data_IF_512443609378
#
_entry.id   IF_512443609378
#
_cell.length_a   1.000
_cell.length_b   1.000
_cell.length_c   1.000
_cell.angle_alpha   90.00
_cell.angle_beta   90.00
_cell.angle_gamma   90.00
#
_symmetry.space_group_name_H-M   'P 1'
#
loop_
_entity.id
_entity.type
_entity.pdbx_description
1 polymer ?
#
# COMPACT_ATOMS: atom_id res chain seq x y z
N UNK A 1 59.12 -21.03 33.42
CA UNK A 1 58.93 -19.64 32.24
C UNK A 1 57.31 -19.83 31.49
N UNK A 2 56.88 -21.49 31.97
CA UNK A 2 55.58 -21.91 30.86
C UNK A 2 54.44 -21.29 31.09
N UNK A 3 54.23 -20.54 32.93
CA UNK A 3 52.78 -19.98 33.00
C UNK A 3 52.42 -18.81 31.93
N UNK A 4 53.50 -17.87 31.58
CA UNK A 4 53.18 -16.74 31.56
C UNK A 4 52.59 -16.82 29.97
N UNK A 5 53.24 -17.67 29.03
CA UNK A 5 53.13 -17.88 27.64
C UNK A 5 51.31 -18.50 27.47
N UNK A 6 51.20 -19.39 28.27
CA UNK A 6 49.53 -19.77 28.36
C UNK A 6 48.41 -18.80 28.67
N UNK A 7 49.13 -17.92 29.46
CA UNK A 7 48.09 -16.55 29.81
C UNK A 7 47.83 -15.22 29.19
N UNK A 8 48.81 -15.57 27.78
CA UNK A 8 49.03 -14.53 26.62
C UNK A 8 48.22 -15.86 25.72
N UNK A 9 48.45 -16.96 25.64
CA UNK A 9 47.54 -17.30 24.49
C UNK A 9 46.08 -16.87 24.33
N UNK A 10 45.87 -17.61 26.44
CA UNK A 10 44.23 -17.40 26.54
C UNK A 10 43.97 -16.07 25.94
N UNK A 11 44.54 -14.91 26.49
CA UNK A 11 43.76 -13.60 26.34
C UNK A 11 43.99 -13.42 24.89
N UNK A 12 45.05 -14.09 24.24
CA UNK A 12 44.86 -13.56 22.25
C UNK A 12 43.69 -14.66 21.58
N UNK A 13 43.74 -15.93 22.31
CA UNK A 13 42.22 -16.65 21.88
C UNK A 13 40.97 -16.11 22.23
N UNK A 14 40.55 -15.35 23.23
CA UNK A 14 39.73 -14.81 23.85
C UNK A 14 39.00 -13.48 22.76
N UNK A 15 40.35 -12.62 22.17
CA UNK A 15 40.29 -12.09 22.09
C UNK A 15 39.51 -12.26 19.79
N UNK A 16 40.01 -13.27 19.81
CA UNK A 16 39.52 -13.99 18.42
C UNK A 16 38.21 -14.19 17.85
N UNK A 17 37.42 -14.79 19.42
CA UNK A 17 36.26 -15.47 19.77
C UNK A 17 34.95 -14.01 19.87
N UNK A 18 35.80 -12.59 19.69
CA UNK A 18 35.01 -11.65 20.02
C UNK A 18 34.72 -10.87 18.33
N UNK A 19 35.54 -11.31 17.69
CA UNK A 19 35.24 -10.66 16.29
C UNK A 19 34.21 -11.54 15.35
N UNK A 20 33.12 -12.11 16.01
CA UNK A 20 31.59 -12.13 15.70
C UNK A 20 31.23 -10.57 14.70
N UNK A 21 31.32 -9.92 14.63
CA UNK A 21 31.02 -8.79 13.32
C UNK A 21 30.52 -9.74 12.58
N UNK A 22 29.14 -10.84 12.92
CA UNK A 22 28.40 -10.87 11.37
C UNK A 22 28.27 -9.94 10.37
N UNK A 23 28.61 -9.53 8.95
CA UNK A 23 28.62 -8.53 8.56
C UNK A 23 27.27 -8.86 8.25
N UNK A 24 26.60 -8.13 8.50
CA UNK A 24 25.24 -8.03 7.78
C UNK A 24 24.73 -7.36 7.06
N UNK A 25 26.19 -6.96 6.07
CA UNK A 25 25.58 -6.33 4.64
C UNK A 25 24.51 -7.16 3.79
N UNK A 26 24.31 -8.25 4.15
CA UNK A 26 23.20 -8.75 3.64
C UNK A 26 22.05 -8.83 4.34
N UNK A 27 21.75 -8.24 5.47
CA UNK A 27 20.36 -7.91 5.87
C UNK A 27 19.58 -7.21 5.00
N UNK A 28 19.27 -7.77 3.77
CA UNK A 28 17.87 -7.33 2.73
C UNK A 28 17.06 -6.24 3.93
N UNK A 29 17.51 -5.40 4.05
CA UNK A 29 16.22 -4.51 4.61
C UNK A 29 15.48 -4.39 3.70
N UNK A 30 13.99 -5.43 3.79
CA UNK A 30 12.95 -4.93 2.89
C UNK A 30 12.60 -3.84 4.01
N UNK A 31 12.66 -2.55 2.82
CA UNK A 31 12.42 -1.05 3.04
C UNK A 31 11.31 -1.20 2.24
N UNK A 32 10.21 -1.49 3.77
CA UNK A 32 8.73 -0.86 3.74
C UNK A 32 8.74 0.17 3.41
N UNK A 33 8.59 0.48 1.75
CA UNK A 33 8.04 1.67 1.34
C UNK A 33 6.74 2.16 1.64
N UNK A 34 6.26 3.20 2.56
CA UNK A 34 5.48 3.52 3.44
C UNK A 34 4.73 4.23 1.66
N UNK A 35 3.42 4.12 1.68
CA UNK A 35 2.80 4.72 0.24
C UNK A 35 3.07 5.95 0.16
N UNK A 36 2.78 6.89 1.32
CA UNK A 36 3.25 7.99 1.11
C UNK A 36 4.70 8.32 0.45
N UNK A 37 5.78 7.63 0.99
CA UNK A 37 7.09 7.10 0.15
C UNK A 37 7.04 7.06 -1.10
N UNK A 38 6.18 5.97 -1.66
CA UNK A 38 6.23 5.93 -2.73
C UNK A 38 5.27 6.40 -3.87
N UNK A 39 4.32 7.32 -2.98
CA UNK A 39 3.28 7.95 -4.22
C UNK A 39 3.31 9.36 -4.10
N UNK A 40 3.13 9.53 -2.90
CA UNK A 40 3.00 11.42 -2.37
C UNK A 40 4.63 12.17 -2.19
N UNK A 41 6.15 11.61 -2.41
CA UNK A 41 6.95 11.64 -3.25
C UNK A 41 7.78 12.11 -3.76
N UNK A 42 6.94 12.00 -5.48
CA UNK A 42 6.69 12.08 -6.36
C UNK A 42 6.13 13.33 -7.30
N UNK A 43 6.56 14.89 -7.49
CA UNK A 43 5.25 15.40 -7.90
C UNK A 43 4.65 15.36 -8.95
N UNK A 44 5.43 14.39 -9.89
CA UNK A 44 5.06 13.89 -11.44
C UNK A 44 3.50 12.97 -11.12
N UNK A 45 3.43 12.40 -9.58
CA UNK A 45 2.52 11.73 -9.47
C UNK A 45 1.03 12.45 -9.28
N UNK A 46 1.09 13.43 -8.48
CA UNK A 46 -0.29 14.34 -8.38
C UNK A 46 -0.69 14.79 -9.73
N UNK A 47 -0.21 14.76 -11.12
CA UNK A 47 -1.82 15.14 -12.34
C UNK A 47 -2.00 13.67 -12.45
N UNK A 48 -1.52 12.64 -11.90
CA UNK A 48 -2.08 11.13 -12.19
C UNK A 48 -3.44 10.91 -11.24
N UNK A 49 -2.71 11.22 -10.50
CA UNK A 49 -4.19 11.20 -8.95
C UNK A 49 -5.53 12.09 -9.57
N UNK A 50 -5.05 13.17 -9.93
CA UNK A 50 -6.64 13.89 -10.52
C UNK A 50 -6.99 13.67 -11.61
N UNK A 51 -6.11 13.11 -12.96
CA UNK A 51 -6.71 12.38 -13.70
C UNK A 51 -7.78 11.12 -13.37
N UNK A 52 -7.34 10.16 -12.60
CA UNK A 52 -7.10 9.10 -12.49
C UNK A 52 -8.85 9.14 -11.54
N UNK A 53 -8.29 10.03 -10.44
CA UNK A 53 -9.89 10.53 -9.33
C UNK A 53 -10.91 11.22 -10.30
N UNK A 54 -10.24 11.97 -11.33
CA UNK A 54 -11.75 12.76 -12.18
C UNK A 54 -11.92 11.73 -13.02
N UNK A 55 -11.52 10.64 -13.49
CA UNK A 55 -12.40 9.41 -14.18
C UNK A 55 -13.59 8.73 -13.21
N UNK A 56 -12.32 8.63 -11.96
CA UNK A 56 -13.32 7.77 -11.24
C UNK A 56 -14.51 8.15 -10.63
N UNK A 57 -14.58 9.34 -10.24
CA UNK A 57 -15.26 10.16 -9.46
C UNK A 57 -16.68 10.78 -10.72
N UNK A 58 -16.46 11.14 -12.09
CA UNK A 58 -17.01 11.14 -13.47
C UNK A 58 -18.12 9.79 -13.69
N UNK A 59 -17.24 8.25 -13.82
CA UNK A 59 -18.09 6.72 -13.74
C UNK A 59 -19.28 6.91 -12.52
N UNK A 60 -18.55 7.26 -11.43
CA UNK A 60 -18.76 6.67 -10.17
C UNK A 60 -20.38 7.97 -9.88
N UNK A 61 -20.46 9.08 -10.31
CA UNK A 61 -21.37 9.84 -10.12
C UNK A 61 -22.77 9.79 -11.14
N UNK A 62 -22.17 9.66 -12.64
CA UNK A 62 -23.08 8.94 -13.46
C UNK A 62 -23.62 7.67 -13.36
N UNK A 63 -23.05 6.97 -12.75
CA UNK A 63 -23.51 5.78 -12.34
C UNK A 63 -24.15 5.82 -10.94
N UNK A 64 -24.04 6.64 -9.80
CA UNK A 64 -25.26 7.23 -9.09
C UNK A 64 -26.27 7.91 -9.43
N UNK A 65 -26.32 8.62 -10.35
CA UNK A 65 -27.14 9.25 -11.03
C UNK A 65 -28.40 8.71 -11.51
N UNK A 66 -27.63 7.36 -12.42
CA UNK A 66 -28.64 6.18 -13.32
C UNK A 66 -29.16 5.39 -12.11
N UNK A 67 -28.58 5.15 -10.53
CA UNK A 67 -29.48 4.55 -9.83
C UNK A 67 -30.49 5.12 -9.12
N UNK A 68 -30.69 6.63 -8.76
CA UNK A 68 -31.26 7.47 -8.32
C UNK A 68 -32.33 8.15 -9.17
N UNK A 69 -32.06 8.66 -10.55
CA UNK A 69 -33.20 9.10 -11.18
C UNK A 69 -33.16 8.43 -12.71
N UNK A 70 -32.47 6.75 -12.42
CA UNK A 70 -33.72 5.91 -13.87
C UNK A 70 -35.04 5.48 -13.14
N UNK A 71 -36.24 5.84 -14.30
CA UNK A 71 -37.35 5.15 -14.11
C UNK A 71 -37.68 3.61 -13.73
N UNK A 72 -36.87 2.98 -14.38
CA UNK A 72 -36.69 1.89 -14.25
C UNK A 72 -35.78 1.60 -12.98
N UNK A 73 -34.91 2.11 -12.31
CA UNK A 73 -34.70 1.55 -11.08
C UNK A 73 -35.41 2.39 -9.77
N UNK A 74 -35.96 1.07 -9.12
CA UNK A 74 -37.22 1.26 -8.04
C UNK A 74 -36.53 0.97 -7.06
N UNK A 75 -35.12 1.74 -6.26
CA UNK A 75 -35.04 2.15 -5.03
C UNK A 75 -35.40 2.40 -4.31
N UNK A 76 -36.24 3.32 -4.42
CA UNK A 76 -37.03 4.50 -3.46
C UNK A 76 -38.08 4.21 -3.17
N UNK A 77 -38.61 3.51 -1.81
CA UNK A 77 -39.83 2.82 -1.73
C UNK A 77 -41.22 3.55 -2.31
N UNK A 78 -41.21 4.53 -2.06
CA UNK A 78 -42.15 5.76 -3.13
C UNK A 78 -42.63 5.24 -4.58
N UNK A 79 -41.45 4.42 -5.39
CA UNK A 79 -41.14 4.33 -6.88
C UNK A 79 -41.74 2.72 -7.06
N UNK A 80 -41.56 1.84 -5.73
CA UNK A 80 -41.52 0.64 -6.44
C UNK A 80 -42.93 0.09 -6.65
N UNK A 81 -43.02 -0.39 -7.89
CA UNK A 81 -44.28 -0.51 -8.46
C UNK A 81 -45.13 0.08 -9.81
N UNK A 82 -44.32 1.58 -9.71
CA UNK A 82 -44.76 2.05 -10.95
C UNK A 82 -44.54 1.45 -11.97
N UNK A 83 -45.42 1.91 -12.89
CA UNK A 83 -45.32 1.51 -14.26
C UNK A 83 -44.06 1.90 -15.49
N UNK A 84 -43.64 1.72 -15.31
CA UNK A 84 -41.78 1.90 -16.08
C UNK A 84 -42.09 2.26 -17.65
N UNK A 85 -43.17 1.43 -18.43
CA UNK A 85 -43.47 1.50 -19.95
C UNK A 85 -44.60 0.81 -19.98
N UNK A 86 -45.99 2.09 -20.39
CA UNK A 86 -46.88 1.54 -21.12
C UNK A 86 -46.56 1.67 -23.06
N UNK A 87 -47.00 0.33 -23.33
CA UNK A 87 -46.91 0.34 -24.72
C UNK A 87 -47.90 0.29 -25.79
N UNK A 88 -48.52 1.05 -25.14
CA UNK A 88 -50.41 1.54 -25.78
C UNK A 88 -49.90 2.48 -26.55
N UNK A 89 -50.27 2.30 -28.31
CA UNK A 89 -49.41 3.21 -29.13
C UNK A 89 -50.75 4.77 -29.26
#
# INVERSE_FOLDING_TARGET
>A
MINSALRQTARVAQRRYQSSTVSTTFLAKKQEYTFQKAWLSDPSTFPMIAIMGGAAALVAGVGVSCILFNPDVQISPSRRGAVVRNWEM
#
